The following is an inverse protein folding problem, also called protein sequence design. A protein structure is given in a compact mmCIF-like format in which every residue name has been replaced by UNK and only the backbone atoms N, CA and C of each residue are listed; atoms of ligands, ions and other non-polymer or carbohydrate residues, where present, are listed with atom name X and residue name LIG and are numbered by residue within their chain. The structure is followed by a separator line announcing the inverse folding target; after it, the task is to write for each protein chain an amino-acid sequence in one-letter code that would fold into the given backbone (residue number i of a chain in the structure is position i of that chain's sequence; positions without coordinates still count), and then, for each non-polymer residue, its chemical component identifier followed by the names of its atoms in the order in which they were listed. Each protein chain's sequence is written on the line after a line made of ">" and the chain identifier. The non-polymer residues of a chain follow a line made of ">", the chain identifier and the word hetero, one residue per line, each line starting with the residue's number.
data_IF_473160696316
#
_entry.id   IF_473160696316
#
_cell.length_a   1.000
_cell.length_b   1.000
_cell.length_c   1.000
_cell.angle_alpha   90.00
_cell.angle_beta   90.00
_cell.angle_gamma   90.00
#
_symmetry.space_group_name_H-M   'P 1'
#
loop_
_entity.id
_entity.type
_entity.pdbx_description
1 polymer ?
#
# COMPACT_ATOMS: atom_id res chain seq x y z
N UNK A 1 -58.10 7.62 26.66
CA UNK A 1 -56.89 6.67 26.70
C UNK A 1 -57.26 5.56 25.89
N UNK A 2 -56.72 5.63 24.31
CA UNK A 2 -56.80 4.84 23.70
C UNK A 2 -55.84 4.59 22.63
N UNK A 3 -55.15 3.34 22.87
CA UNK A 3 -53.75 3.69 22.02
C UNK A 3 -53.44 3.92 20.58
N UNK A 4 -52.45 5.05 20.59
CA UNK A 4 -52.15 5.26 19.08
C UNK A 4 -50.58 3.59 18.89
N UNK A 5 -51.33 3.10 17.97
CA UNK A 5 -50.17 2.30 17.23
C UNK A 5 -49.61 3.18 16.40
N UNK A 6 -47.92 2.78 16.10
CA UNK A 6 -47.23 3.54 15.30
C UNK A 6 -47.58 2.79 13.87
N UNK A 7 -47.58 3.70 12.73
CA UNK A 7 -47.39 2.84 11.85
C UNK A 7 -46.04 2.17 11.48
N UNK A 8 -46.25 0.82 11.30
CA UNK A 8 -45.09 -0.32 10.71
C UNK A 8 -44.62 0.58 9.83
N UNK A 9 -43.00 0.86 10.28
CA UNK A 9 -42.33 1.77 9.33
C UNK A 9 -41.50 -0.03 8.41
N UNK A 10 -42.37 0.59 6.64
CA UNK A 10 -42.32 -0.46 5.76
C UNK A 10 -40.81 -0.81 6.02
N UNK A 11 -40.88 -1.40 5.37
CA UNK A 11 -39.30 -2.37 5.38
C UNK A 11 -38.31 -2.29 3.84
N UNK A 12 -37.92 -0.90 4.17
CA UNK A 12 -37.46 -0.23 2.70
C UNK A 12 -36.51 -1.44 3.00
N UNK A 13 -36.10 -2.37 2.04
CA UNK A 13 -35.40 -3.23 1.72
C UNK A 13 -34.03 -2.64 0.66
N UNK A 14 -33.33 -1.60 1.47
CA UNK A 14 -32.07 -1.37 1.44
C UNK A 14 -31.41 -2.41 1.40
N UNK A 15 -31.51 -2.98 0.14
CA UNK A 15 -30.39 -4.33 -0.32
C UNK A 15 -28.69 -3.12 -0.19
N UNK A 16 -28.31 -3.67 1.49
CA UNK A 16 -27.33 -3.28 1.79
C UNK A 16 -26.39 -4.21 1.08
N UNK A 17 -25.25 -3.26 0.38
CA UNK A 17 -24.21 -3.52 -0.18
C UNK A 17 -23.52 -4.18 0.70
N UNK A 18 -23.54 -5.02 1.37
CA UNK A 18 -22.46 -5.46 2.09
C UNK A 18 -21.30 -5.87 1.26
N UNK A 19 -20.48 -4.56 1.38
CA UNK A 19 -18.93 -4.52 0.93
C UNK A 19 -18.16 -5.81 2.21
N UNK A 20 -17.64 -6.81 1.66
CA UNK A 20 -16.79 -7.77 2.38
C UNK A 20 -15.88 -7.33 2.89
N UNK A 21 -15.83 -7.03 4.29
CA UNK A 21 -14.41 -6.68 5.08
C UNK A 21 -13.67 -8.31 4.78
N UNK A 22 -12.16 -7.64 4.09
CA UNK A 22 -11.43 -8.48 4.46
C UNK A 22 -10.06 -8.53 5.21
N UNK A 23 -10.23 -7.25 5.78
CA UNK A 23 -8.76 -7.49 7.09
C UNK A 23 -9.66 -5.90 7.95
N UNK A 24 -9.28 -6.15 9.18
CA UNK A 24 -9.11 -5.08 9.90
C UNK A 24 -7.96 -4.69 10.81
N UNK A 25 -7.04 -3.57 10.89
CA UNK A 25 -5.87 -3.06 12.03
C UNK A 25 -6.38 -2.28 12.85
N UNK A 26 -6.13 -2.32 14.17
CA UNK A 26 -6.68 -1.43 14.85
C UNK A 26 -8.46 -0.83 14.57
N UNK A 27 -8.61 -0.02 14.20
CA UNK A 27 -9.86 0.77 13.93
C UNK A 27 -10.06 0.80 12.53
N UNK A 28 -8.78 0.15 11.66
CA UNK A 28 -8.99 0.50 10.03
C UNK A 28 -9.64 -0.65 9.57
N UNK A 29 -10.89 -0.49 8.84
CA UNK A 29 -11.58 -1.94 8.32
C UNK A 29 -11.70 -1.56 6.78
N UNK A 30 -10.80 -2.46 6.21
CA UNK A 30 -10.72 -2.31 5.12
C UNK A 30 -11.80 -3.28 4.09
N UNK A 31 -12.37 -3.34 3.13
CA UNK A 31 -12.88 -3.89 1.97
C UNK A 31 -13.12 -4.67 1.40
N UNK A 32 -13.38 -5.14 0.13
CA UNK A 32 -12.59 -5.84 -0.97
C UNK A 32 -11.93 -5.10 -1.65
N UNK A 33 -13.42 -3.84 -1.72
CA UNK A 33 -12.75 -2.83 -2.73
C UNK A 33 -11.97 -1.98 -2.81
N UNK A 34 -11.70 -1.96 -1.42
CA UNK A 34 -10.59 -1.01 -0.68
C UNK A 34 -8.95 -1.82 -0.80
N UNK A 35 -9.15 -3.14 -1.10
CA UNK A 35 -7.83 -3.41 -1.26
C UNK A 35 -8.01 -3.91 -2.76
N UNK A 36 -8.66 -3.82 -3.62
CA UNK A 36 -8.54 -3.72 -5.29
C UNK A 36 -7.75 -2.66 -5.12
N UNK A 37 -8.62 -1.51 -4.93
CA UNK A 37 -7.84 -0.14 -5.21
C UNK A 37 -6.57 0.19 -4.65
N UNK A 38 -5.84 -0.49 -3.32
CA UNK A 38 -4.78 -0.46 -2.93
C UNK A 38 -3.92 -0.76 -3.88
N UNK A 39 -4.29 -2.33 -4.83
CA UNK A 39 -3.28 -3.41 -5.22
C UNK A 39 -3.44 -2.52 -6.68
N UNK A 40 -4.39 -1.75 -6.90
CA UNK A 40 -4.24 -0.77 -8.64
C UNK A 40 -3.59 0.53 -8.15
N UNK A 41 -3.56 1.23 -7.11
CA UNK A 41 -2.78 2.36 -6.87
C UNK A 41 -1.37 1.81 -6.82
N UNK A 42 -1.23 1.07 -6.47
CA UNK A 42 0.59 0.47 -6.67
C UNK A 42 0.58 0.16 -7.70
N UNK A 43 -0.14 -0.68 -8.34
CA UNK A 43 0.80 -1.01 -9.87
C UNK A 43 0.86 -0.02 -10.95
N UNK A 44 -0.29 1.33 -10.20
CA UNK A 44 0.13 2.57 -11.28
C UNK A 44 1.60 3.18 -10.69
N UNK A 45 1.61 2.87 -9.31
CA UNK A 45 2.38 3.42 -8.14
C UNK A 45 4.16 2.84 -8.84
N UNK A 46 4.09 1.37 -9.31
CA UNK A 46 5.11 0.97 -10.12
C UNK A 46 5.28 1.59 -11.54
N UNK A 47 4.66 2.09 -12.10
CA UNK A 47 4.96 2.58 -13.31
C UNK A 47 3.82 1.01 -14.21
N UNK A 48 3.18 0.23 -13.75
CA UNK A 48 2.74 -0.72 -14.29
C UNK A 48 0.84 0.06 -14.68
N UNK A 49 1.12 0.89 -15.43
CA UNK A 49 -0.70 1.87 -15.53
C UNK A 49 -1.61 0.23 -16.40
N UNK A 50 -0.94 -0.08 -16.98
CA UNK A 50 -1.66 -1.45 -17.86
C UNK A 50 -1.79 -2.69 -17.04
N UNK A 51 -1.32 -2.84 -16.32
CA UNK A 51 -1.41 -3.59 -15.56
C UNK A 51 -2.70 -3.38 -14.47
N UNK A 52 -2.41 -2.37 -14.01
CA UNK A 52 -3.52 -1.54 -13.51
C UNK A 52 -4.93 -1.67 -13.89
N UNK A 53 -5.28 -1.79 -14.85
CA UNK A 53 -6.45 -1.83 -16.00
C UNK A 53 -6.99 -3.73 -15.80
N UNK A 54 -5.61 -4.32 -16.13
CA UNK A 54 -6.09 -5.88 -16.13
C UNK A 54 -5.96 -6.24 -14.57
N UNK A 55 -6.48 -7.80 -15.01
CA UNK A 55 -6.68 -8.94 -14.38
C UNK A 55 -5.72 -8.88 -13.25
N UNK A 56 -5.57 -9.21 -11.97
CA UNK A 56 -4.60 -9.26 -11.18
C UNK A 56 -4.86 -10.47 -9.98
N UNK A 57 -3.62 -11.56 -10.29
CA UNK A 57 -3.49 -12.89 -9.91
C UNK A 57 -3.84 -12.82 -8.41
N UNK A 58 -4.09 -13.86 -7.64
CA UNK A 58 -4.06 -14.36 -6.42
C UNK A 58 -3.08 -14.08 -5.57
N UNK A 59 -1.91 -14.48 -6.31
CA UNK A 59 -0.56 -14.26 -5.49
C UNK A 59 -0.46 -12.75 -5.50
N UNK A 60 -0.67 -12.04 -6.55
CA UNK A 60 -0.08 -10.19 -6.53
C UNK A 60 -1.40 -9.63 -5.55
N UNK A 61 -2.48 -10.07 -5.34
CA UNK A 61 -3.27 -9.70 -4.58
C UNK A 61 -3.08 -9.86 -2.95
N UNK A 62 -2.35 -11.43 -2.13
CA UNK A 62 -1.90 -12.16 -1.37
C UNK A 62 -0.67 -10.91 -1.24
N UNK A 63 -0.03 -10.50 -1.99
CA UNK A 63 1.47 -9.72 -1.43
C UNK A 63 0.83 -7.94 -1.45
N UNK A 64 -0.39 -7.67 -1.77
CA UNK A 64 -0.83 -6.42 -1.63
C UNK A 64 -1.42 -6.46 -0.57
N UNK A 65 -2.34 -7.40 0.61
CA UNK A 65 -2.68 -7.23 1.35
C UNK A 65 -1.45 -7.76 2.91
N UNK A 66 -0.78 -8.39 2.37
CA UNK A 66 0.34 -8.45 3.44
C UNK A 66 0.65 -7.39 3.52
N UNK A 67 1.36 -6.87 2.64
CA UNK A 67 1.91 -5.06 2.31
C UNK A 67 1.12 -4.19 3.79
N UNK A 68 -0.22 -4.58 2.83
CA UNK A 68 -1.47 -3.40 3.22
C UNK A 68 -1.57 -3.38 4.89
N UNK A 69 -1.37 -4.46 5.66
CA UNK A 69 -1.17 -5.06 6.59
C UNK A 69 -0.51 -4.11 7.66
N UNK A 70 1.11 -4.44 7.16
CA UNK A 70 2.16 -3.37 7.46
C UNK A 70 2.27 -2.35 7.72
N UNK A 71 1.43 -2.18 6.10
CA UNK A 71 1.27 -0.50 6.42
C UNK A 71 0.36 0.22 7.10
N UNK A 72 -0.82 -0.83 7.12
CA UNK A 72 -1.53 -0.05 8.45
C UNK A 72 -1.30 -0.21 9.82
N UNK A 73 -0.41 -1.00 10.04
CA UNK A 73 -0.10 -1.25 11.59
C UNK A 73 1.34 0.12 11.88
N UNK A 74 2.17 0.61 10.50
CA UNK A 74 3.26 1.55 10.81
C UNK A 74 2.31 3.25 10.75
N UNK A 75 1.09 2.94 10.00
CA UNK A 75 0.41 4.42 9.73
C UNK A 75 -0.28 3.90 11.23
N UNK A 76 -0.92 3.37 12.07
CA UNK A 76 -1.33 3.51 13.76
C UNK A 76 -0.79 4.02 14.16
N UNK A 77 0.61 3.57 14.29
CA UNK A 77 1.55 3.73 15.57
C UNK A 77 1.68 4.85 15.10
N UNK A 78 2.50 5.79 13.95
CA UNK A 78 2.46 7.00 13.69
C UNK A 78 1.47 8.48 13.77
N UNK A 79 0.25 7.91 14.16
CA UNK A 79 -1.21 8.44 14.45
C UNK A 79 -1.40 8.74 15.89
N UNK A 80 -0.72 7.50 16.78
CA UNK A 80 -1.15 7.40 18.03
C UNK A 80 -0.33 7.91 18.52
N UNK A 81 1.19 8.34 18.10
CA UNK A 81 1.92 9.24 18.26
C UNK A 81 2.14 10.57 17.89
N UNK A 82 1.13 10.79 16.93
CA UNK A 82 0.76 12.18 16.34
C UNK A 82 1.93 13.11 15.58
N UNK A 83 2.62 11.70 14.90
CA UNK A 83 4.33 12.70 14.40
C UNK A 83 3.64 12.20 12.81
N UNK A 84 4.51 12.66 11.70
CA UNK A 84 4.83 12.79 10.30
C UNK A 84 3.32 12.58 9.51
N UNK A 85 2.61 14.08 10.12
CA UNK A 85 1.26 14.26 9.15
C UNK A 85 1.72 14.79 8.03
N UNK A 86 1.10 14.48 7.22
CA UNK A 86 1.40 14.86 5.62
C UNK A 86 0.70 16.51 5.61
N UNK A 87 1.08 17.54 5.08
CA UNK A 87 0.00 18.63 4.86
C UNK A 87 -0.37 18.48 3.92
N UNK A 88 -1.12 19.38 3.34
CA UNK A 88 -2.55 19.23 2.30
C UNK A 88 -1.89 19.70 1.20
N UNK A 89 -0.47 20.60 0.86
CA UNK A 89 0.19 20.73 -0.15
C UNK A 89 1.31 20.02 -0.41
N UNK A 90 1.52 19.02 0.36
CA UNK A 90 2.42 17.86 0.42
C UNK A 90 1.75 16.59 -0.61
N UNK A 91 0.75 16.03 0.19
CA UNK A 91 -0.67 15.32 -0.93
C UNK A 91 -1.30 15.80 -1.82
N UNK A 92 -1.48 16.66 -2.76
CA UNK A 92 -1.40 17.61 -3.18
C UNK A 92 -0.48 17.40 -4.08
N UNK A 93 1.08 17.75 -4.11
CA UNK A 93 1.89 17.51 -4.73
C UNK A 93 1.89 15.91 -5.39
N UNK A 94 1.86 14.55 -4.11
CA UNK A 94 1.94 13.61 -4.31
C UNK A 94 0.79 13.21 -5.48
N UNK A 95 -0.70 13.97 -5.19
CA UNK A 95 -1.94 13.60 -5.96
C UNK A 95 -1.36 13.66 -7.54
N UNK A 96 -1.32 14.97 -7.66
CA UNK A 96 -0.36 15.45 -8.93
C UNK A 96 0.65 14.93 -9.74
N UNK A 97 1.66 14.68 -9.07
CA UNK A 97 2.98 13.38 -9.70
C UNK A 97 2.07 11.93 -9.82
N UNK A 98 0.84 11.31 -8.95
CA UNK A 98 0.21 10.46 -9.12
C UNK A 98 -0.36 9.98 -10.53
N UNK A 99 -1.26 11.35 -10.62
CA UNK A 99 -2.11 11.82 -12.33
C UNK A 99 -1.59 11.68 -13.33
N UNK A 100 0.01 12.50 -13.03
CA UNK A 100 0.89 12.74 -14.26
C UNK A 100 1.11 11.53 -14.70
N UNK A 101 1.31 10.28 -14.24
CA UNK A 101 1.20 8.86 -14.24
C UNK A 101 0.49 8.08 -15.69
N UNK A 102 -1.04 8.94 -15.44
CA UNK A 102 -1.95 8.44 -16.59
C UNK A 102 -1.71 8.79 -17.86
N UNK A 103 -0.35 9.83 -18.14
CA UNK A 103 -0.35 10.39 -19.39
C UNK A 103 -1.07 11.93 -19.68
N UNK A 104 -2.62 11.15 -19.51
CA UNK A 104 -3.87 12.62 -20.22
C UNK A 104 -5.25 12.29 -19.04
N UNK A 105 -5.72 12.90 -19.01
CA UNK A 105 -6.83 13.40 -17.86
C UNK A 105 -8.11 12.26 -18.06
N UNK A 106 -8.54 11.67 -19.38
CA UNK A 106 -9.29 10.82 -19.84
C UNK A 106 -8.80 9.67 -18.96
N UNK A 107 -8.02 9.12 -19.57
CA UNK A 107 -7.45 8.17 -18.76
C UNK A 107 -7.16 7.92 -16.80
N UNK A 108 -6.96 8.94 -16.43
CA UNK A 108 -6.75 9.08 -14.91
C UNK A 108 -8.58 9.38 -14.75
N UNK A 109 -9.76 10.40 -15.24
CA UNK A 109 -10.94 10.17 -14.67
C UNK A 109 -11.37 8.51 -15.09
N UNK A 110 -11.08 8.18 -16.30
CA UNK A 110 -11.30 6.54 -16.29
C UNK A 110 -10.63 5.13 -15.38
N UNK A 111 -9.70 5.64 -15.08
CA UNK A 111 -9.20 5.03 -13.58
C UNK A 111 -10.24 5.27 -12.63
N UNK A 112 -10.18 6.80 -12.03
CA UNK A 112 -11.35 6.64 -10.76
C UNK A 112 -12.62 6.09 -11.30
N UNK A 113 -13.28 6.37 -12.60
CA UNK A 113 -15.02 5.71 -12.57
C UNK A 113 -15.01 4.27 -12.59
N UNK A 114 -13.00 3.63 -12.99
CA UNK A 114 -13.46 1.89 -13.01
C UNK A 114 -13.21 1.53 -11.39
N UNK A 115 -12.91 2.39 -10.86
CA UNK A 115 -12.76 2.49 -9.12
C UNK A 115 -14.09 2.52 -8.12
N UNK A 116 -14.74 2.98 -8.66
CA UNK A 116 -15.91 4.14 -8.52
C UNK A 116 -15.90 4.88 -7.02
N UNK A 117 -14.38 5.48 -7.46
CA UNK A 117 -13.72 6.74 -6.23
C UNK A 117 -13.54 7.93 -6.71
N UNK A 118 -13.51 9.07 -6.16
CA UNK A 118 -13.06 10.31 -6.34
C UNK A 118 -11.63 10.52 -5.91
N UNK A 119 -10.85 11.38 -6.05
CA UNK A 119 -9.57 11.90 -5.95
C UNK A 119 -9.00 11.91 -4.61
N UNK A 120 -10.42 12.40 -3.52
CA UNK A 120 -10.18 12.36 -2.10
C UNK A 120 -9.94 10.80 -1.43
N UNK A 121 -9.93 9.32 -1.84
CA UNK A 121 -10.03 8.33 -1.71
C UNK A 121 -8.69 8.05 -1.96
N UNK A 122 -7.65 8.45 -3.38
CA UNK A 122 -6.65 8.18 -3.96
C UNK A 122 -5.56 8.82 -2.51
N UNK A 123 -5.91 10.36 -2.75
CA UNK A 123 -5.41 11.63 -1.73
C UNK A 123 -5.56 11.01 -0.34
N UNK A 124 -6.02 10.24 0.22
CA UNK A 124 -6.11 9.65 1.67
C UNK A 124 -5.30 8.34 1.45
N UNK A 125 -5.15 7.91 0.73
CA UNK A 125 -4.01 6.32 0.36
C UNK A 125 -2.21 7.31 0.45
N UNK A 126 -2.34 8.36 -0.40
CA UNK A 126 -1.13 8.82 -0.59
C UNK A 126 -0.38 10.23 0.77
N UNK A 127 -1.87 10.21 1.11
CA UNK A 127 -1.37 11.01 2.41
C UNK A 127 -0.81 9.84 3.47
N UNK A 128 -1.56 8.46 3.80
CA UNK A 128 -0.74 7.46 4.92
C UNK A 128 0.57 6.91 4.12
N UNK A 129 0.99 6.89 2.88
CA UNK A 129 1.99 6.71 2.49
C UNK A 129 3.05 7.12 2.77
N UNK A 130 3.02 8.37 2.39
CA UNK A 130 4.22 9.49 3.14
C UNK A 130 3.85 9.68 4.23
N UNK A 131 2.90 9.78 5.82
CA UNK A 131 3.34 9.53 6.88
C UNK A 131 4.25 8.31 7.30
N UNK A 132 3.27 6.71 6.74
CA UNK A 132 4.62 5.85 6.73
C UNK A 132 6.18 5.44 6.50
N UNK A 133 6.46 6.11 5.44
CA UNK A 133 7.16 6.39 4.93
C UNK A 133 8.63 7.51 5.10
N UNK A 134 8.13 7.99 6.12
CA UNK A 134 8.39 9.04 6.80
C UNK A 134 8.62 8.62 8.15
N UNK A 135 7.95 8.09 9.23
CA UNK A 135 8.16 6.89 9.93
C UNK A 135 8.75 5.89 10.25
N UNK A 136 9.17 5.43 8.70
CA UNK A 136 10.19 4.20 8.19
C UNK A 136 11.78 4.80 8.34
N UNK A 137 11.62 6.19 7.72
CA UNK A 137 13.06 6.63 7.50
C UNK A 137 13.28 7.41 8.92
N UNK A 138 12.71 8.01 10.00
CA UNK A 138 13.23 8.08 11.27
C UNK A 138 13.35 6.73 11.91
N UNK A 139 12.87 5.74 11.82
CA UNK A 139 12.93 4.71 12.43
C UNK A 139 13.11 3.23 12.45
N UNK A 140 13.86 3.53 11.08
CA UNK A 140 14.22 2.38 10.54
C UNK A 140 15.83 2.70 9.96
N UNK A 141 15.32 3.74 9.01
CA UNK A 141 16.40 3.92 7.90
C UNK A 141 17.89 4.56 8.40
N UNK A 142 17.76 5.66 9.39
CA UNK A 142 18.63 6.16 10.48
C UNK A 142 19.20 5.06 11.22
N UNK A 143 18.48 4.32 11.46
CA UNK A 143 19.30 2.76 12.50
C UNK A 143 20.15 1.98 11.74
N UNK A 144 20.09 1.91 10.34
CA UNK A 144 20.41 0.70 9.75
C UNK A 144 22.02 1.16 8.93
N UNK A 145 22.95 1.26 9.36
CA UNK A 145 24.50 1.39 9.34
C UNK A 145 24.81 0.26 8.69
N UNK A 146 25.77 -0.03 7.07
CA UNK A 146 26.49 -0.69 7.20
C UNK A 146 28.04 0.00 7.15
N UNK A 147 29.10 -0.63 7.70
CA UNK A 147 30.29 -0.52 7.74
C UNK A 147 31.09 -0.76 6.27
N UNK A 148 32.43 -0.51 6.46
CA UNK A 148 33.45 -1.16 5.61
C UNK A 148 33.93 -2.44 5.85
N UNK A 149 34.21 -3.08 7.31
CA UNK A 149 34.22 -4.09 7.80
C UNK A 149 33.00 -5.20 7.36
N UNK A 150 31.40 -5.15 7.51
CA UNK A 150 30.57 -5.51 7.08
C UNK A 150 30.40 -5.70 5.71
N UNK A 151 31.06 -4.98 4.61
CA UNK A 151 31.15 -5.27 3.14
C UNK A 151 31.92 -5.99 2.91
N UNK A 152 33.55 -6.01 3.65
CA UNK A 152 34.69 -6.98 3.50
C UNK A 152 34.65 -8.41 4.09
N UNK A 153 33.48 -8.51 5.36
CA UNK A 153 33.06 -9.54 5.92
C UNK A 153 31.96 -10.83 4.92
N UNK A 154 31.59 -9.86 4.71
CA UNK A 154 30.22 -10.37 3.38
C UNK A 154 31.33 -10.76 2.44
N UNK A 155 32.06 -10.00 1.68
CA UNK A 155 32.89 -10.25 0.49
C UNK A 155 33.65 -11.61 0.44
N UNK A 156 34.50 -12.03 1.70
CA UNK A 156 35.07 -12.83 1.89
C UNK A 156 34.28 -14.26 2.20
N UNK A 157 33.35 -13.79 3.09
CA UNK A 157 32.01 -15.67 3.26
C UNK A 157 31.45 -15.55 2.22
N UNK A 158 31.43 -14.76 0.98
CA UNK A 158 30.24 -14.83 -0.40
C UNK A 158 31.30 -15.05 -0.94
N UNK A 159 32.62 -15.16 -0.96
CA UNK A 159 33.83 -15.00 -2.39
C UNK A 159 33.37 -15.53 -3.88
N UNK A 160 32.75 -16.72 -3.15
CA UNK A 160 32.31 -17.92 -4.38
C UNK A 160 31.70 -17.03 -5.87
N UNK A 161 30.72 -16.21 -4.72
CA UNK A 161 29.80 -15.53 -5.76
C UNK A 161 30.38 -14.55 -6.54
N UNK A 162 31.65 -13.88 -6.61
CA UNK A 162 32.17 -12.66 -7.00
C UNK A 162 33.40 -12.84 -8.11
N UNK A 163 33.62 -14.68 -8.02
CA UNK A 163 34.51 -14.78 -9.31
C UNK A 163 36.26 -14.10 -9.24
N UNK A 164 36.50 -13.64 -10.56
CA UNK A 164 37.84 -12.75 -10.02
C UNK A 164 37.64 -11.24 -9.84
N UNK A 165 36.11 -10.97 -9.48
CA UNK A 165 35.93 -9.51 -8.98
C UNK A 165 37.10 -9.17 -8.34
N UNK A 166 37.10 -8.25 -7.50
CA UNK A 166 37.92 -7.36 -6.44
C UNK A 166 36.93 -7.12 -5.70
N UNK A 167 37.30 -6.79 -3.91
CA UNK A 167 36.34 -6.18 -3.17
C UNK A 167 35.91 -4.72 -3.72
N UNK A 168 36.86 -4.13 -3.98
CA UNK A 168 36.74 -2.33 -4.38
C UNK A 168 35.51 -2.27 -5.74
N UNK A 169 35.94 -3.17 -6.40
CA UNK A 169 34.26 -3.36 -8.05
C UNK A 169 33.51 -3.72 -7.40
N UNK A 170 33.15 -4.63 -6.25
CA UNK A 170 31.40 -4.77 -5.91
C UNK A 170 31.16 -3.96 -4.67
N UNK A 171 31.96 -3.37 -4.19
CA UNK A 171 31.68 -3.00 -2.87
C UNK A 171 30.64 -1.96 -2.88
N UNK A 172 30.12 -1.11 -3.67
CA UNK A 172 28.85 0.03 -3.11
C UNK A 172 27.96 -1.61 -3.85
N UNK A 173 27.62 -2.48 -4.29
CA UNK A 173 26.79 -3.66 -4.47
C UNK A 173 26.19 -4.39 -3.35
N UNK A 174 27.76 -5.04 -2.78
CA UNK A 174 27.45 -5.65 -1.23
C UNK A 174 27.35 -4.77 -0.49
N UNK A 175 27.84 -3.24 -0.33
CA UNK A 175 26.62 -2.36 0.79
C UNK A 175 25.40 -2.10 0.43
N UNK A 176 25.28 -1.66 -0.85
CA UNK A 176 23.26 -1.37 -1.25
C UNK A 176 22.80 -2.83 -0.95
N UNK A 177 23.16 -4.40 -1.14
CA UNK A 177 22.91 -5.57 -0.47
C UNK A 177 22.34 -5.21 0.88
N UNK A 178 23.75 -5.29 1.64
CA UNK A 178 23.42 -5.30 3.14
C UNK A 178 22.65 -4.74 3.73
N UNK A 179 22.75 -3.19 3.42
CA UNK A 179 21.50 -2.24 3.19
C UNK A 179 20.27 -2.58 3.58
N UNK A 180 20.15 -2.87 2.20
CA UNK A 180 18.43 -3.47 2.12
C UNK A 180 18.52 -4.46 3.07
N UNK A 181 19.10 -5.58 2.99
CA UNK A 181 18.79 -6.98 4.06
C UNK A 181 18.77 -6.63 5.60
N UNK A 182 19.40 -5.42 6.23
CA UNK A 182 19.16 -5.12 7.56
C UNK A 182 17.92 -4.08 7.73
N UNK A 183 17.94 -3.42 6.45
CA UNK A 183 16.35 -2.68 6.38
C UNK A 183 15.22 -2.99 6.48
N UNK A 184 15.20 -4.44 5.55
CA UNK A 184 13.96 -5.27 5.51
C UNK A 184 13.99 -6.07 6.96
N UNK A 185 14.61 -6.80 7.85
CA UNK A 185 15.04 -7.11 8.60
C UNK A 185 14.40 -6.35 9.63
N UNK A 186 15.08 -4.62 9.84
CA UNK A 186 14.41 -4.03 10.86
C UNK A 186 13.12 -3.66 10.95
N UNK A 187 12.52 -3.47 9.50
CA UNK A 187 10.99 -2.92 9.19
C UNK A 187 10.17 -4.41 9.94
N UNK A 188 11.02 -5.52 9.29
CA UNK A 188 10.05 -6.69 9.90
C UNK A 188 10.14 -6.71 11.41
N UNK A 189 11.16 -6.41 11.75
CA UNK A 189 10.81 -6.45 13.49
C UNK A 189 10.01 -5.00 14.45
N UNK A 190 9.64 -4.54 13.64
CA UNK A 190 9.45 -2.84 14.03
C UNK A 190 8.25 -3.48 13.79
N UNK A 191 7.48 -4.07 12.72
CA UNK A 191 5.73 -5.00 12.04
C UNK A 191 5.82 -5.91 13.38
N UNK A 192 6.41 -7.08 13.79
CA UNK A 192 5.95 -7.56 14.75
C UNK A 192 5.93 -7.09 15.87
N UNK A 193 7.06 -6.29 16.64
CA UNK A 193 6.59 -5.39 17.77
C UNK A 193 5.06 -4.34 17.55
N UNK A 194 4.57 -3.80 16.38
CA UNK A 194 3.42 -3.49 16.39
C UNK A 194 2.32 -4.64 16.17
N UNK A 195 2.20 -5.47 15.59
CA UNK A 195 1.03 -6.26 15.80
C UNK A 195 1.17 -6.92 17.01
N UNK A 196 1.57 -7.08 17.73
CA UNK A 196 1.03 -7.50 19.38
C UNK A 196 0.36 -6.37 19.94
N UNK A 197 -0.14 -5.30 19.39
CA UNK A 197 -0.74 -4.84 20.42
C UNK A 197 -1.66 -3.96 19.35
N UNK A 198 -2.06 -4.11 18.19
CA UNK A 198 -2.46 -3.94 16.85
C UNK A 198 -3.85 -5.06 16.75
N UNK A 199 -3.22 -5.96 16.95
CA UNK A 199 -4.38 -7.57 16.54
C UNK A 199 -4.81 -7.56 15.09
N UNK A 200 -3.77 -7.49 14.11
CA UNK A 200 -4.30 -7.22 12.91
C UNK A 200 -5.32 -8.82 12.48
N UNK A 201 -6.20 -8.73 11.78
CA UNK A 201 -7.16 -10.17 11.69
C UNK A 201 -7.50 -9.73 10.09
N UNK A 202 -7.07 -10.80 9.42
CA UNK A 202 -7.18 -11.38 8.27
C UNK A 202 -8.83 -12.05 8.27
N UNK A 203 -9.73 -11.36 7.60
CA UNK A 203 -11.09 -12.29 7.77
C UNK A 203 -11.67 -12.93 6.24
N UNK A 204 -10.66 -12.57 5.19
CA UNK A 204 -10.76 -13.14 4.44
C UNK A 204 -9.66 -13.55 3.15
N UNK A 205 -9.82 -14.86 2.42
CA UNK A 205 -8.68 -15.38 1.90
C UNK A 205 -8.72 -14.39 0.47
N UNK A 206 -7.06 -13.70 0.01
CA UNK A 206 -7.08 -12.96 -1.10
C UNK A 206 -7.46 -14.40 -2.05
N UNK A 207 -8.35 -13.22 -3.35
CA UNK A 207 -8.82 -13.41 -4.51
C UNK A 207 -8.69 -12.67 -5.46
N UNK A 208 -8.38 -13.31 -6.53
CA UNK A 208 -7.85 -12.62 -8.09
C UNK A 208 -9.28 -11.30 -8.31
N UNK A 209 -8.62 -10.14 -8.37
CA UNK A 209 -9.79 -9.26 -9.09
C UNK A 209 -9.60 -9.00 -10.38
N UNK A 210 -10.87 -8.76 -11.03
CA UNK A 210 -10.88 -9.29 -12.63
C UNK A 210 -10.54 -8.03 -13.19
N UNK A 211 -9.93 -8.15 -14.55
CA UNK A 211 -9.76 -6.54 -15.77
C UNK A 211 -10.75 -5.81 -15.59
N UNK A 212 -10.35 -4.35 -15.32
CA UNK A 212 -11.54 -3.58 -14.75
C UNK A 212 -11.51 -2.84 -16.04
N UNK A 213 -12.29 -3.17 -17.44
CA UNK A 213 -12.36 -2.76 -18.59
C UNK A 213 -12.45 -1.09 -18.77
N UNK A 214 -11.37 -1.23 -19.87
CA UNK A 214 -11.38 0.51 -20.00
C UNK A 214 -12.71 0.52 -20.99
N UNK A 215 -13.49 1.31 -20.69
CA UNK A 215 -14.56 2.37 -21.35
C UNK A 215 -13.88 2.65 -22.14
N UNK A 216 -14.62 2.06 -23.61
CA UNK A 216 -13.89 2.35 -25.24
C UNK A 216 -14.50 3.77 -25.16
N UNK A 217 -13.44 4.83 -25.36
CA UNK A 217 -14.54 6.56 -25.17
C UNK A 217 -15.26 6.43 -26.55
N UNK A 218 -16.57 6.18 -26.33
CA UNK A 218 -17.69 6.73 -27.62
C UNK A 218 -16.33 7.33 -28.86
N UNK A 219 -16.55 6.56 -29.60
CA UNK A 219 -15.55 7.27 -30.82
C UNK A 219 -15.58 8.42 -31.05
N UNK A 220 -14.57 9.08 -31.37
CA UNK A 220 -14.91 10.78 -31.67
C UNK A 220 -15.44 10.84 -32.52
N UNK A 221 -15.69 12.05 -33.04
CA UNK A 221 -16.78 11.81 -34.64
C UNK A 221 -15.47 12.61 -35.97
#
# INVERSE_FOLDING_TARGET
>A
LGTGAPPAASEAALGTLVEEVVLVVGDAVVTRSDLELEARVVLVGNGGLEAAFGPIDVETVRSVQSWLVNQLLIHAEAERLGVFEASSEEVEQALDAFRRRFGDEATWRRFLRSQDVGEDRIAAILRRNIRVRRYLESRVKLTVQVSDEDVAAFYERERSRFGDRSLDAVREVIRGYLFKQRYEASVRKLVRDLSSWADPRVLAEPRAFPGRELPIAPGGP
#
